data_IF_481445394598
#
_entry.id   IF_481445394598
#
_cell.length_a   1.000
_cell.length_b   1.000
_cell.length_c   1.000
_cell.angle_alpha   90.00
_cell.angle_beta   90.00
_cell.angle_gamma   90.00
#
_symmetry.space_group_name_H-M   'P 1'
#
loop_
_entity.id
_entity.type
_entity.pdbx_description
1 polymer ?
#
# COMPACT_ATOMS: atom_id res chain seq x y z
N UNK A 1 4.18 14.21 9.16
CA UNK A 1 5.24 14.51 7.77
C UNK A 1 5.25 15.51 7.41
N UNK A 2 4.08 16.00 6.71
CA UNK A 2 3.84 16.90 5.64
C UNK A 2 4.20 18.64 6.66
N UNK A 3 3.70 17.91 7.91
CA UNK A 3 3.96 19.56 8.49
C UNK A 3 5.75 19.70 8.90
N UNK A 4 6.38 18.36 9.36
CA UNK A 4 7.93 18.49 9.64
C UNK A 4 8.65 19.04 8.51
N UNK A 5 7.92 18.94 7.14
CA UNK A 5 8.80 19.71 5.63
C UNK A 5 8.59 20.66 5.40
N UNK A 6 7.22 21.41 6.05
CA UNK A 6 6.91 22.91 6.20
C UNK A 6 7.67 23.47 6.94
N UNK A 7 8.22 23.17 8.03
CA UNK A 7 9.00 23.83 9.27
C UNK A 7 10.52 24.01 8.97
N UNK A 8 10.61 22.35 8.07
CA UNK A 8 11.69 22.65 7.40
C UNK A 8 12.17 23.49 6.31
N UNK A 9 11.48 23.96 5.33
CA UNK A 9 11.42 24.54 3.96
C UNK A 9 11.24 26.04 5.22
N UNK A 10 10.54 26.76 6.12
CA UNK A 10 10.10 27.72 5.89
C UNK A 10 12.06 28.20 7.29
N UNK A 11 12.55 27.09 7.63
CA UNK A 11 14.00 27.58 8.60
C UNK A 11 15.05 27.59 7.51
N UNK A 12 14.91 26.86 6.55
CA UNK A 12 15.69 27.00 5.34
C UNK A 12 15.10 28.15 4.27
N UNK A 13 14.57 28.61 4.14
CA UNK A 13 14.44 29.65 3.99
C UNK A 13 14.61 31.30 4.26
N UNK A 14 14.48 31.25 6.07
CA UNK A 14 15.06 32.03 6.79
C UNK A 14 16.33 32.05 6.39
N UNK A 15 17.24 31.16 6.69
CA UNK A 15 18.63 30.71 6.61
C UNK A 15 19.18 31.16 5.33
N UNK A 16 18.59 31.34 4.26
CA UNK A 16 19.13 31.30 2.45
C UNK A 16 18.73 32.90 2.65
N UNK A 17 17.79 33.41 2.87
CA UNK A 17 17.91 35.08 3.03
C UNK A 17 18.59 35.80 3.95
N UNK A 18 18.93 35.00 4.95
CA UNK A 18 20.05 35.60 6.12
C UNK A 18 21.10 35.52 5.65
N UNK A 19 21.65 34.84 5.34
CA UNK A 19 23.15 34.38 4.44
C UNK A 19 23.18 34.52 2.87
N UNK A 20 22.40 35.14 2.16
CA UNK A 20 22.49 35.43 0.60
C UNK A 20 22.60 34.43 0.14
N UNK A 21 22.61 33.40 0.20
CA UNK A 21 22.79 31.82 -0.35
C UNK A 21 21.86 31.83 -1.37
N UNK A 22 21.67 31.83 -2.86
CA UNK A 22 20.85 31.23 -3.70
C UNK A 22 20.51 29.77 -4.12
N UNK A 23 21.59 28.99 -3.55
CA UNK A 23 21.31 27.31 -3.32
C UNK A 23 20.16 27.27 -2.01
N UNK A 24 20.34 27.68 -0.99
CA UNK A 24 19.45 27.58 -0.16
C UNK A 24 18.21 28.15 -0.40
N UNK A 25 18.03 29.11 -0.85
CA UNK A 25 16.00 29.38 -1.08
C UNK A 25 15.81 28.69 -2.16
N UNK A 26 16.99 28.38 -2.83
CA UNK A 26 16.33 27.13 -4.09
C UNK A 26 15.83 25.49 -2.98
N UNK A 27 16.43 25.51 -2.33
CA UNK A 27 16.27 23.70 -1.87
C UNK A 27 14.60 24.49 -1.21
N UNK A 28 14.87 25.47 -0.36
CA UNK A 28 13.50 25.60 0.68
C UNK A 28 12.08 25.46 -0.27
N UNK A 29 12.22 26.02 -2.04
CA UNK A 29 11.52 26.12 -2.63
C UNK A 29 10.53 24.26 -3.31
N UNK A 30 12.23 23.44 -2.98
CA UNK A 30 11.53 22.01 -3.13
C UNK A 30 10.60 21.61 -2.19
N UNK A 31 11.10 21.99 -0.44
CA UNK A 31 10.32 21.18 0.11
C UNK A 31 9.21 21.74 0.30
N UNK A 32 8.61 23.14 0.28
CA UNK A 32 7.37 23.82 -0.25
C UNK A 32 6.39 23.15 -0.61
N UNK A 33 7.35 23.25 -2.13
CA UNK A 33 6.42 22.40 -2.83
C UNK A 33 5.66 20.97 -3.06
N UNK A 34 6.81 19.92 -2.16
CA UNK A 34 6.59 18.77 -1.79
C UNK A 34 5.60 18.16 -0.11
N UNK A 35 5.68 19.21 0.96
CA UNK A 35 4.93 19.79 2.12
C UNK A 35 3.33 20.19 1.47
N UNK A 36 3.15 20.99 0.30
CA UNK A 36 1.95 21.61 -0.18
C UNK A 36 1.27 20.11 -0.83
N UNK A 37 1.91 19.47 -1.48
CA UNK A 37 1.60 18.54 -2.80
C UNK A 37 1.29 17.17 -1.60
N UNK A 38 1.96 16.69 -0.60
CA UNK A 38 1.52 16.33 0.48
C UNK A 38 -0.24 16.49 1.58
N UNK A 39 0.16 17.48 1.76
CA UNK A 39 -0.92 18.21 2.38
C UNK A 39 -2.25 18.43 1.35
N UNK A 40 -1.96 18.61 0.16
CA UNK A 40 -3.35 18.60 -0.89
C UNK A 40 -3.85 16.66 -0.89
N UNK A 41 -2.72 15.99 -0.93
CA UNK A 41 -3.22 14.32 -1.30
C UNK A 41 -3.93 14.46 0.09
N UNK A 42 -3.44 14.71 1.40
CA UNK A 42 -3.65 14.29 2.30
C UNK A 42 -5.15 14.52 2.53
N UNK A 43 -5.59 15.61 2.28
CA UNK A 43 -6.67 16.00 2.46
C UNK A 43 -7.90 15.70 1.47
N UNK A 44 -7.48 15.43 -0.01
CA UNK A 44 -7.90 14.46 -1.12
C UNK A 44 -8.64 13.25 -0.51
N UNK A 45 -7.30 12.47 0.32
CA UNK A 45 -7.69 11.28 0.82
C UNK A 45 -8.45 10.92 2.21
N UNK A 46 -8.48 12.22 3.04
CA UNK A 46 -9.03 12.59 4.25
C UNK A 46 -11.00 12.79 3.41
N UNK A 47 -10.64 13.36 2.76
CA UNK A 47 -12.12 13.41 2.14
C UNK A 47 -13.07 12.53 1.42
N UNK A 48 -12.21 11.24 0.66
CA UNK A 48 -12.59 10.18 -0.17
C UNK A 48 -12.75 8.96 0.95
N UNK A 49 -11.73 9.06 1.95
CA UNK A 49 -11.53 7.60 3.03
C UNK A 49 -11.63 7.62 4.11
N UNK A 50 -12.46 9.24 4.29
CA UNK A 50 -12.09 9.80 6.14
C UNK A 50 -12.90 9.18 6.81
N UNK A 51 -14.23 8.46 6.29
CA UNK A 51 -15.09 8.25 7.06
C UNK A 51 -15.43 6.46 6.71
N UNK A 52 -15.84 5.33 7.39
CA UNK A 52 -16.69 4.34 6.72
C UNK A 52 -17.00 4.40 5.58
N UNK A 53 -18.31 5.35 5.89
CA UNK A 53 -19.34 4.95 4.71
C UNK A 53 -18.99 5.70 3.28
N UNK A 54 -17.97 6.49 3.46
CA UNK A 54 -17.36 6.91 2.03
C UNK A 54 -16.71 6.03 1.24
N UNK A 55 -15.50 5.41 2.52
CA UNK A 55 -14.54 4.40 2.32
C UNK A 55 -15.55 3.12 1.59
N UNK A 56 -16.82 2.88 2.16
CA UNK A 56 -17.92 1.69 1.75
C UNK A 56 -18.66 2.44 0.38
N UNK A 57 -18.67 3.68 0.17
CA UNK A 57 -19.29 3.95 -1.30
C UNK A 57 -18.24 4.08 -2.52
N UNK A 58 -16.71 4.35 -1.73
CA UNK A 58 -15.94 4.20 -3.19
C UNK A 58 -15.65 2.49 -3.37
N UNK A 59 -16.04 2.08 -2.88
CA UNK A 59 -15.70 0.48 -2.89
C UNK A 59 -16.57 -0.09 -3.59
N UNK A 60 -18.19 0.51 -3.41
CA UNK A 60 -19.07 0.02 -4.40
C UNK A 60 -18.70 0.65 -5.90
N UNK A 61 -18.59 2.11 -5.49
CA UNK A 61 -17.91 2.17 -7.09
C UNK A 61 -16.55 1.68 -7.65
N UNK A 62 -16.19 0.99 -7.23
CA UNK A 62 -15.11 0.17 -7.92
C UNK A 62 -14.12 0.33 -7.59
N UNK A 63 -13.60 1.29 -6.57
CA UNK A 63 -12.25 1.82 -6.14
C UNK A 63 -11.90 0.48 -4.93
N UNK A 64 -10.63 -0.14 -5.66
CA UNK A 64 -10.26 -1.22 -5.15
C UNK A 64 -9.55 -0.85 -4.18
N UNK A 65 -8.67 0.17 -3.57
CA UNK A 65 -8.06 0.78 -2.96
C UNK A 65 -9.07 1.02 -1.48
N UNK A 66 -10.05 1.91 -1.53
CA UNK A 66 -11.06 1.59 -0.68
C UNK A 66 -11.69 -0.18 -0.20
N UNK A 67 -11.82 -0.73 -1.28
CA UNK A 67 -11.96 -2.12 -0.74
C UNK A 67 -11.05 -2.94 -0.12
N UNK A 68 -10.03 -2.84 -0.50
CA UNK A 68 -8.76 -3.32 0.56
C UNK A 68 -8.51 -2.50 2.24
N UNK A 69 -8.75 -0.96 2.20
CA UNK A 69 -8.84 -0.78 3.27
C UNK A 69 -9.98 -1.01 4.24
N UNK A 70 -11.08 -1.27 3.26
CA UNK A 70 -12.42 -2.17 4.02
C UNK A 70 -11.73 -3.71 4.56
N UNK A 71 -11.38 -4.33 4.37
CA UNK A 71 -10.78 -5.69 3.96
C UNK A 71 -9.80 -5.60 5.27
N UNK A 72 -8.76 -4.87 5.63
CA UNK A 72 -8.27 -4.35 6.21
C UNK A 72 -8.63 -4.10 7.92
N UNK A 73 -9.81 -2.88 7.53
CA UNK A 73 -10.76 -2.90 9.05
C UNK A 73 -11.33 -4.39 9.10
N UNK A 74 -11.83 -4.74 8.59
CA UNK A 74 -12.54 -6.33 9.11
C UNK A 74 -11.70 -7.03 9.61
N UNK A 75 -10.30 -7.41 9.00
CA UNK A 75 -9.18 -7.95 9.34
C UNK A 75 -8.47 -7.76 11.05
N UNK A 76 -8.85 -6.40 10.84
CA UNK A 76 -8.23 -5.65 12.41
C UNK A 76 -9.32 -5.97 13.71
N UNK A 77 -10.62 -6.64 13.12
CA UNK A 77 -12.02 -6.70 13.92
C UNK A 77 -12.07 -7.78 14.30
N UNK A 78 -11.29 -9.11 13.50
CA UNK A 78 -10.87 -10.54 13.56
C UNK A 78 -12.05 -11.00 12.98
N UNK A 79 -12.70 -10.13 11.81
CA UNK A 79 -14.02 -10.74 10.92
C UNK A 79 -13.48 -10.91 9.88
N UNK A 80 -12.78 -12.20 9.77
CA UNK A 80 -11.86 -12.39 8.69
C UNK A 80 -12.94 -13.14 7.38
N UNK A 81 -14.16 -13.39 7.76
CA UNK A 81 -15.33 -13.75 6.64
C UNK A 81 -15.64 -12.33 6.10
N UNK A 82 -15.78 -11.64 6.85
CA UNK A 82 -15.94 -9.93 5.83
C UNK A 82 -14.60 -9.88 5.13
N UNK A 83 -13.55 -9.78 5.36
CA UNK A 83 -12.58 -9.29 4.97
C UNK A 83 -12.23 -10.26 3.67
N UNK A 84 -12.47 -11.62 3.69
CA UNK A 84 -12.26 -12.51 2.51
C UNK A 84 -13.23 -12.11 1.31
N UNK A 85 -14.12 -11.62 2.23
CA UNK A 85 -15.55 -11.13 0.58
C UNK A 85 -14.96 -10.34 -0.12
N UNK A 86 -14.50 -9.23 0.49
CA UNK A 86 -14.09 -8.43 0.20
C UNK A 86 -12.99 -8.39 -0.73
N UNK A 87 -11.82 -8.63 -0.26
CA UNK A 87 -10.59 -9.07 -1.12
C UNK A 87 -11.25 -10.09 -2.04
N UNK A 88 -12.10 -11.14 -1.96
CA UNK A 88 -12.73 -11.74 -3.45
C UNK A 88 -12.85 -10.91 -4.27
N UNK A 89 -13.93 -9.61 -3.89
CA UNK A 89 -14.42 -9.01 -5.23
C UNK A 89 -13.22 -8.38 -5.61
N UNK A 90 -12.23 -7.65 -5.06
CA UNK A 90 -10.65 -7.01 -5.85
C UNK A 90 -10.02 -8.08 -6.72
N UNK A 91 -9.80 -9.66 -6.32
CA UNK A 91 -9.56 -11.05 -7.31
C UNK A 91 -10.00 -10.67 -8.12
N UNK A 92 -11.54 -10.97 -7.99
CA UNK A 92 -12.31 -11.25 -9.35
C UNK A 92 -11.78 -10.28 -10.33
N UNK A 93 -11.98 -8.45 -9.85
CA UNK A 93 -11.29 -7.85 -10.69
C UNK A 93 -9.96 -7.40 -11.10
N UNK A 94 -9.65 -8.62 -10.70
CA UNK A 94 -8.41 -8.69 -11.28
C UNK A 94 -7.05 -7.86 -10.70
N UNK A 95 -7.05 -7.17 -9.34
CA UNK A 95 -6.56 -6.16 -8.34
C UNK A 95 -5.42 -7.32 -8.12
N UNK A 96 -4.32 -6.92 -8.00
CA UNK A 96 -2.72 -7.88 -8.12
C UNK A 96 -2.82 -7.85 -6.39
N UNK A 97 -3.08 -6.47 -6.13
CA UNK A 97 -2.89 -6.30 -4.47
C UNK A 97 -3.69 -6.65 -3.63
N UNK A 98 -5.11 -7.05 -4.13
CA UNK A 98 -6.24 -8.05 -3.41
C UNK A 98 -5.94 -9.51 -3.13
N UNK A 99 -5.11 -9.90 -4.54
CA UNK A 99 -4.53 -11.26 -4.27
C UNK A 99 -3.31 -11.30 -3.43
N UNK A 100 -2.40 -10.72 -3.38
CA UNK A 100 -1.68 -10.54 -2.16
C UNK A 100 -2.00 -10.44 -0.77
N UNK A 101 -2.87 -9.56 -0.30
CA UNK A 101 -4.05 -8.95 0.63
C UNK A 101 -3.97 -10.74 1.15
N UNK A 102 -5.51 -11.28 -0.02
CA UNK A 102 -5.88 -12.88 0.50
C UNK A 102 -5.27 -13.62 0.63
N UNK A 103 -3.88 -13.50 0.01
CA UNK A 103 -2.91 -14.29 0.44
C UNK A 103 -1.95 -14.14 2.15
N UNK A 104 -2.15 -12.89 2.25
CA UNK A 104 -2.10 -12.40 3.45
C UNK A 104 -2.56 -12.85 4.70
N UNK A 105 -3.87 -12.59 4.30
CA UNK A 105 -5.44 -13.11 5.04
C UNK A 105 -5.36 -14.73 5.17
N UNK A 106 -5.08 -15.63 4.06
CA UNK A 106 -4.96 -16.97 4.47
C UNK A 106 -3.81 -17.70 5.37
N UNK A 107 -2.54 -16.56 5.15
CA UNK A 107 -1.84 -16.93 6.08
C UNK A 107 -1.51 -17.22 7.60
N UNK A 108 -2.04 -16.00 7.57
CA UNK A 108 -2.42 -15.48 9.05
C UNK A 108 -3.68 -16.55 9.54
N UNK A 109 -4.34 -17.17 9.02
CA UNK A 109 -5.72 -17.74 9.33
C UNK A 109 -5.15 -19.30 9.46
N UNK A 110 -4.68 -20.00 8.27
CA UNK A 110 -4.86 -21.50 8.03
C UNK A 110 -3.00 -21.80 7.61
N UNK A 111 -2.23 -20.22 7.20
CA UNK A 111 -0.93 -21.00 7.12
C UNK A 111 0.02 -20.94 5.93
N UNK A 112 1.46 -20.89 5.96
CA UNK A 112 2.17 -20.53 4.11
C UNK A 112 1.42 -21.16 3.46
N UNK A 113 1.24 -22.69 3.53
CA UNK A 113 0.95 -23.73 2.69
C UNK A 113 -0.13 -23.46 2.23
N UNK A 114 -1.10 -23.35 2.92
CA UNK A 114 -2.62 -22.85 2.33
C UNK A 114 -2.76 -21.56 1.45
N UNK A 115 -1.82 -20.53 1.74
CA UNK A 115 -1.95 -19.50 0.98
C UNK A 115 -0.97 -19.29 0.08
N UNK A 116 -0.30 -20.20 -0.19
CA UNK A 116 0.63 -20.55 -1.78
C UNK A 116 0.55 -19.99 -2.90
N UNK A 117 -1.28 -20.54 -2.80
CA UNK A 117 -1.98 -20.40 -4.46
C UNK A 117 -2.50 -19.19 -4.52
N UNK A 118 -2.57 -17.93 -3.87
CA UNK A 118 -2.50 -16.89 -3.35
C UNK A 118 -1.76 -15.76 -3.92
N UNK A 119 -0.46 -16.07 -3.35
CA UNK A 119 0.92 -15.36 -3.44
C UNK A 119 1.57 -15.74 -4.96
N UNK A 120 0.94 -17.02 -5.30
CA UNK A 120 1.45 -17.27 -6.49
C UNK A 120 0.74 -16.53 -7.65
N UNK A 121 -0.53 -16.82 -8.12
CA UNK A 121 -1.36 -15.59 -7.91
C UNK A 121 -1.31 -14.05 -8.79
N UNK A 122 -0.77 -13.82 -6.87
CA UNK A 122 -0.46 -11.97 -7.76
C UNK A 122 1.30 -12.18 -7.44
N UNK A 123 1.88 -13.22 -7.82
CA UNK A 123 3.39 -13.13 -8.02
C UNK A 123 3.22 -13.56 -10.01
N UNK A 124 2.71 -14.17 -10.32
CA UNK A 124 2.71 -14.19 -11.64
C UNK A 124 1.39 -12.96 -12.35
N UNK A 125 1.12 -12.38 -11.45
CA UNK A 125 0.81 -11.05 -12.25
C UNK A 125 1.74 -9.81 -11.64
N UNK A 126 2.78 -10.18 -11.55
CA UNK A 126 3.64 -9.04 -11.25
C UNK A 126 4.08 -8.37 -9.82
N UNK A 127 3.19 -8.89 -9.00
CA UNK A 127 3.32 -8.51 -7.43
C UNK A 127 4.77 -8.88 -7.08
N UNK A 128 5.37 -7.95 -6.58
CA UNK A 128 7.34 -7.34 -6.18
C UNK A 128 7.42 -8.25 -5.03
N UNK A 129 6.83 -7.91 -4.06
CA UNK A 129 7.18 -8.66 -2.85
C UNK A 129 6.31 -10.77 -3.34
N UNK A 130 5.25 -10.76 -3.55
CA UNK A 130 4.86 -12.61 -3.67
C UNK A 130 5.94 -12.83 -4.86
N UNK A 131 6.73 -12.21 -5.97
CA UNK A 131 7.67 -13.07 -6.51
C UNK A 131 9.22 -12.99 -5.82
N UNK A 132 9.11 -12.64 -4.38
CA UNK A 132 10.18 -13.21 -3.58
C UNK A 132 10.31 -14.14 -2.89
N UNK A 133 9.00 -14.88 -2.47
CA UNK A 133 8.33 -15.85 -1.67
C UNK A 133 8.93 -16.98 -2.66
N UNK A 134 8.82 -17.46 -3.93
CA UNK A 134 9.16 -18.65 -5.00
C UNK A 134 10.98 -18.48 -5.42
N UNK A 135 11.81 -17.87 -4.61
CA UNK A 135 13.06 -17.72 -5.21
C UNK A 135 13.45 -18.81 -4.45
N UNK A 136 14.59 -19.89 -4.73
CA UNK A 136 15.43 -20.49 -4.41
C UNK A 136 15.60 -19.94 -2.65
N UNK A 137 15.68 -20.59 -1.51
CA UNK A 137 15.67 -20.20 -0.23
C UNK A 137 14.71 -19.26 0.26
N UNK A 138 13.80 -18.96 0.02
CA UNK A 138 12.94 -18.60 0.08
C UNK A 138 11.98 -19.41 0.57
N UNK A 139 10.69 -18.34 1.67
CA UNK A 139 9.43 -18.89 2.13
C UNK A 139 8.62 -20.19 1.77
N UNK A 140 8.36 -19.95 0.68
CA UNK A 140 7.57 -21.05 -0.70
C UNK A 140 8.75 -21.71 -1.64
N UNK A 141 9.56 -21.49 -1.29
CA UNK A 141 10.89 -22.34 -1.96
C UNK A 141 11.86 -22.61 -1.30
N UNK A 142 11.82 -22.78 -0.24
CA UNK A 142 13.16 -23.40 0.44
C UNK A 142 14.24 -24.34 -0.25
N UNK A 143 13.39 -25.56 -0.79
CA UNK A 143 14.42 -26.77 -0.72
C UNK A 143 14.89 -26.53 -3.10
N UNK A 144 14.08 -24.57 -3.36
CA UNK A 144 14.37 -24.94 -4.84
C UNK A 144 13.46 -25.84 -5.54
N UNK A 145 12.29 -26.34 -4.96
CA UNK A 145 11.37 -27.13 -5.95
C UNK A 145 10.00 -26.93 -6.38
N UNK A 146 9.82 -25.29 -5.78
CA UNK A 146 8.62 -24.92 -6.37
C UNK A 146 8.77 -23.72 -6.86
N UNK A 147 9.84 -23.27 -7.79
CA UNK A 147 9.91 -22.08 -8.39
C UNK A 147 8.46 -21.33 -8.92
N UNK A 148 8.94 -20.30 -9.04
CA UNK A 148 7.24 -19.55 -9.99
C UNK A 148 7.13 -20.09 -11.21
N UNK A 149 7.71 -20.18 -12.34
CA UNK A 149 7.59 -20.39 -13.17
C UNK A 149 8.85 -21.85 -13.59
N UNK A 150 7.93 -23.03 -13.41
CA UNK A 150 9.14 -24.63 -14.02
C UNK A 150 9.80 -24.04 -15.19
N UNK A 151 11.51 -24.28 -14.89
CA UNK A 151 12.34 -24.55 -16.29
C UNK A 151 11.94 -25.49 -17.14
#
# INVERSE_FOLDING_TARGET
MAGFLLIVAAVLSIVGFASGGSSLTQLSWAFWAIGILLLIRGSVLRRRYGTPERMKAAAEAGDMRALRGLAMIAKIQDDFGEAERLLRTGVAAGDVESMWEMGRLVEQRDGLEASEPWFRMAAERGHFFAKRFFRPGHALNMDGDNPLYPL
#
